data_IF_472200728127
#
_entry.id   IF_472200728127
#
_cell.length_a   1.000
_cell.length_b   1.000
_cell.length_c   1.000
_cell.angle_alpha   90.00
_cell.angle_beta   90.00
_cell.angle_gamma   90.00
#
_symmetry.space_group_name_H-M   'P 1'
#
loop_
_entity.id
_entity.type
_entity.pdbx_description
1 polymer ?
#
# COMPACT_ATOMS: atom_id res chain seq x y z
N UNK A 1 -38.36 -37.02 -10.08
CA UNK A 1 -36.96 -35.28 -9.68
C UNK A 1 -36.44 -35.37 -10.86
N UNK A 2 -36.46 -34.08 -10.94
CA UNK A 2 -36.38 -33.22 -12.34
C UNK A 2 -34.67 -33.58 -12.44
N UNK A 3 -33.95 -33.52 -13.28
CA UNK A 3 -32.71 -34.08 -13.63
C UNK A 3 -31.90 -33.09 -13.19
N UNK A 4 -31.06 -33.17 -12.30
CA UNK A 4 -29.76 -31.87 -12.17
C UNK A 4 -29.32 -31.57 -13.10
N UNK A 5 -29.07 -32.27 -13.85
CA UNK A 5 -27.41 -32.62 -14.79
C UNK A 5 -26.14 -32.38 -13.80
N UNK A 6 -24.96 -32.13 -14.56
CA UNK A 6 -23.71 -32.42 -14.03
C UNK A 6 -22.59 -30.97 -14.68
N UNK A 7 -21.60 -31.40 -13.74
CA UNK A 7 -21.11 -29.92 -14.73
C UNK A 7 -19.17 -30.23 -14.14
N UNK A 8 -18.42 -29.04 -14.40
CA UNK A 8 -17.14 -29.08 -14.75
C UNK A 8 -16.56 -27.81 -14.60
N UNK A 9 -15.31 -27.41 -13.88
CA UNK A 9 -14.81 -25.64 -13.72
C UNK A 9 -15.31 -25.28 -15.29
N UNK A 10 -15.18 -25.42 -16.80
CA UNK A 10 -15.30 -24.51 -17.63
C UNK A 10 -16.21 -25.46 -18.85
N UNK A 11 -17.11 -26.53 -17.72
CA UNK A 11 -18.32 -26.98 -18.69
C UNK A 11 -19.71 -27.43 -17.49
N UNK A 12 -20.67 -26.36 -18.35
CA UNK A 12 -21.93 -26.44 -17.09
C UNK A 12 -23.02 -26.90 -18.08
N UNK A 13 -23.25 -28.26 -17.48
CA UNK A 13 -24.26 -28.63 -17.50
C UNK A 13 -25.49 -28.86 -17.00
N UNK A 14 -26.13 -27.62 -16.05
CA UNK A 14 -26.49 -27.71 -14.82
C UNK A 14 -28.20 -27.16 -15.32
N UNK A 15 -29.20 -27.82 -14.72
CA UNK A 15 -30.27 -27.67 -15.39
C UNK A 15 -30.92 -26.08 -14.58
N UNK A 16 -31.96 -25.96 -15.21
CA UNK A 16 -32.28 -24.32 -14.63
C UNK A 16 -32.68 -24.49 -12.84
N UNK A 17 -32.56 -23.67 -12.33
CA UNK A 17 -32.53 -23.62 -10.68
C UNK A 17 -31.78 -24.62 -10.07
N UNK A 18 -30.28 -24.81 -10.61
CA UNK A 18 -28.97 -25.90 -10.17
C UNK A 18 -27.97 -24.86 -10.45
N UNK A 19 -27.01 -25.02 -9.98
CA UNK A 19 -25.60 -24.55 -9.71
C UNK A 19 -24.41 -25.62 -9.69
N UNK A 20 -23.65 -24.85 -10.45
CA UNK A 20 -22.24 -25.93 -10.50
C UNK A 20 -21.40 -25.68 -9.00
N UNK A 21 -20.95 -26.77 -8.19
CA UNK A 21 -20.11 -26.96 -7.14
C UNK A 21 -18.59 -27.21 -7.87
N UNK A 22 -18.68 -27.64 -8.91
CA UNK A 22 -17.38 -28.14 -9.61
C UNK A 22 -16.03 -27.19 -9.10
N UNK A 23 -15.17 -27.00 -8.53
CA UNK A 23 -13.88 -26.10 -8.56
C UNK A 23 -12.88 -26.21 -9.60
N UNK A 24 -12.60 -27.78 -10.18
CA UNK A 24 -11.83 -28.29 -11.38
C UNK A 24 -12.48 -28.70 -12.23
N UNK A 25 -11.86 -29.70 -12.82
CA UNK A 25 -12.00 -30.45 -14.20
C UNK A 25 -12.66 -31.80 -13.78
N UNK A 26 -12.54 -32.48 -12.17
CA UNK A 26 -13.89 -33.18 -12.36
C UNK A 26 -15.21 -33.01 -12.04
N UNK A 27 -15.84 -33.81 -12.53
CA UNK A 27 -17.52 -33.77 -12.95
C UNK A 27 -17.83 -33.71 -11.57
N UNK A 28 -19.11 -33.22 -11.15
CA UNK A 28 -19.73 -32.92 -10.28
C UNK A 28 -21.56 -32.90 -10.49
N UNK A 29 -22.33 -33.72 -9.71
CA UNK A 29 -23.32 -33.01 -9.72
C UNK A 29 -23.59 -31.84 -9.32
N UNK A 30 -24.98 -31.36 -10.33
CA UNK A 30 -25.22 -30.01 -10.09
C UNK A 30 -26.05 -29.93 -8.59
N UNK A 31 -25.90 -28.84 -8.11
CA UNK A 31 -27.15 -28.94 -6.12
C UNK A 31 -27.88 -27.80 -6.77
N UNK A 32 -29.31 -28.04 -6.03
CA UNK A 32 -29.76 -27.25 -5.96
C UNK A 32 -29.61 -25.87 -5.53
N UNK A 33 -30.69 -24.88 -5.73
CA UNK A 33 -30.66 -23.32 -6.08
C UNK A 33 -31.70 -23.45 -4.75
N UNK A 34 -32.03 -22.24 -3.88
CA UNK A 34 -30.59 -21.58 -3.50
C UNK A 34 -29.67 -22.32 -2.73
N UNK A 35 -28.44 -22.49 -2.71
CA UNK A 35 -27.22 -23.37 -1.96
C UNK A 35 -26.34 -22.63 -1.53
N UNK A 36 -24.96 -23.07 -0.89
CA UNK A 36 -24.22 -22.60 -0.22
C UNK A 36 -23.12 -22.03 -1.39
N UNK A 37 -23.31 -21.03 -2.28
CA UNK A 37 -22.65 -20.65 -3.40
C UNK A 37 -21.35 -20.09 -3.09
N UNK A 38 -20.53 -19.85 -3.60
CA UNK A 38 -18.87 -19.19 -3.57
C UNK A 38 -18.52 -18.46 -4.54
N UNK A 39 -17.79 -17.39 -4.43
CA UNK A 39 -17.92 -15.96 -5.23
C UNK A 39 -16.73 -16.85 -6.87
N UNK A 40 -17.44 -16.47 -7.53
CA UNK A 40 -17.59 -17.31 -9.11
C UNK A 40 -17.98 -18.36 -9.54
N UNK A 41 -19.33 -18.96 -8.58
CA UNK A 41 -20.33 -19.41 -8.89
C UNK A 41 -21.47 -19.17 -9.05
N UNK A 42 -22.67 -19.78 -9.54
CA UNK A 42 -23.96 -18.98 -9.77
C UNK A 42 -25.00 -20.11 -10.00
N UNK A 43 -26.11 -20.05 -9.73
CA UNK A 43 -27.17 -20.30 -10.52
C UNK A 43 -27.32 -20.07 -11.72
N UNK A 44 -27.50 -21.30 -12.33
CA UNK A 44 -28.19 -21.45 -13.68
C UNK A 44 -29.75 -21.18 -13.74
N UNK A 45 -29.27 -20.17 -14.32
CA UNK A 45 -31.13 -19.76 -14.47
C UNK A 45 -31.97 -20.11 -15.61
N UNK A 46 -31.11 -20.34 -16.75
CA UNK A 46 -31.44 -20.80 -17.92
C UNK A 46 -30.90 -22.70 -18.03
N UNK A 47 -30.84 -23.02 -18.46
CA UNK A 47 -30.26 -24.70 -18.78
C UNK A 47 -29.07 -24.14 -19.70
N UNK A 48 -27.63 -25.29 -18.78
CA UNK A 48 -26.46 -25.42 -18.99
C UNK A 48 -25.58 -24.03 -19.20
N UNK A 49 -26.34 -22.83 -18.57
CA UNK A 49 -26.35 -21.24 -18.35
C UNK A 49 -25.67 -20.88 -16.82
N UNK A 50 -24.65 -20.71 -16.72
CA UNK A 50 -24.32 -19.97 -15.39
C UNK A 50 -24.70 -18.37 -15.29
N UNK A 51 -25.72 -18.09 -14.45
CA UNK A 51 -25.73 -16.80 -14.08
C UNK A 51 -24.85 -16.49 -12.38
N UNK A 52 -23.60 -15.70 -13.29
CA UNK A 52 -22.59 -15.55 -12.26
C UNK A 52 -23.09 -14.77 -10.88
N UNK A 53 -22.71 -15.16 -9.78
CA UNK A 53 -23.23 -14.78 -8.27
C UNK A 53 -24.68 -14.82 -8.09
N UNK A 54 -25.25 -15.00 -8.86
CA UNK A 54 -26.85 -15.62 -8.70
C UNK A 54 -26.79 -16.62 -7.61
N UNK A 55 -27.90 -16.53 -6.32
CA UNK A 55 -28.00 -17.31 -5.76
C UNK A 55 -29.93 -17.86 -5.90
N UNK A 56 -30.43 -17.10 -6.57
CA UNK A 56 -31.54 -17.70 -6.34
C UNK A 56 -32.30 -17.19 -7.53
N UNK A 57 -32.92 -17.72 -8.63
CA UNK A 57 -33.74 -17.83 -10.13
C UNK A 57 -35.34 -17.42 -9.46
N UNK A 58 -35.83 -17.06 -10.48
CA UNK A 58 -37.42 -17.17 -10.66
C UNK A 58 -37.68 -17.27 -12.65
N UNK A 59 -37.73 -18.16 -12.85
CA UNK A 59 -37.80 -18.47 -14.31
C UNK A 59 -36.52 -17.95 -14.68
N UNK A 60 -36.24 -17.77 -16.21
CA UNK A 60 -34.90 -17.06 -16.31
C UNK A 60 -34.61 -16.27 -15.66
N UNK A 61 -34.85 -15.43 -14.84
CA UNK A 61 -34.46 -14.08 -14.47
C UNK A 61 -33.46 -14.48 -12.87
N UNK A 62 -32.76 -13.66 -12.85
CA UNK A 62 -32.23 -13.71 -11.75
C UNK A 62 -32.89 -12.82 -10.55
N UNK A 63 -32.95 -13.17 -9.10
CA UNK A 63 -33.95 -12.61 -8.34
C UNK A 63 -32.81 -12.16 -7.10
N UNK A 64 -32.08 -12.98 -6.71
CA UNK A 64 -31.30 -12.61 -5.47
C UNK A 64 -29.46 -12.75 -5.75
N UNK A 65 -28.35 -12.04 -5.56
CA UNK A 65 -27.55 -11.93 -5.45
C UNK A 65 -26.40 -12.38 -4.27
N UNK A 66 -25.38 -13.09 -4.63
CA UNK A 66 -24.36 -13.43 -4.16
C UNK A 66 -23.50 -12.10 -3.08
N UNK A 67 -23.49 -12.25 -1.96
CA UNK A 67 -22.72 -11.31 -1.13
C UNK A 67 -21.58 -10.23 -1.84
N UNK A 68 -21.17 -9.34 -1.67
CA UNK A 68 -20.40 -8.60 -2.73
C UNK A 68 -20.99 -8.03 -4.12
N UNK A 69 -21.80 -8.52 -4.32
CA UNK A 69 -22.94 -7.92 -5.65
C UNK A 69 -24.36 -7.66 -5.86
N UNK A 70 -24.50 -7.06 -6.79
CA UNK A 70 -26.12 -6.52 -6.45
C UNK A 70 -26.46 -6.35 -7.85
N UNK A 71 -28.30 -6.66 -7.41
CA UNK A 71 -28.66 -7.05 -8.91
C UNK A 71 -28.86 -5.69 -9.80
N UNK A 72 -28.65 -5.91 -10.69
CA UNK A 72 -28.68 -4.79 -12.25
C UNK A 72 -29.27 -5.61 -13.36
N UNK A 73 -30.38 -5.14 -13.69
CA UNK A 73 -30.71 -5.88 -15.23
C UNK A 73 -31.30 -7.36 -15.38
N UNK A 74 -31.58 -7.86 -13.70
CA UNK A 74 -31.53 -9.43 -13.95
C UNK A 74 -30.19 -10.15 -14.01
N UNK A 75 -28.79 -9.44 -13.40
CA UNK A 75 -27.66 -9.84 -13.79
C UNK A 75 -27.36 -9.38 -12.33
N UNK A 76 -25.89 -10.02 -11.41
CA UNK A 76 -25.54 -9.93 -10.45
C UNK A 76 -24.31 -9.04 -10.88
N UNK A 77 -23.69 -8.11 -10.59
CA UNK A 77 -22.76 -7.05 -10.94
C UNK A 77 -22.09 -6.83 -9.39
N UNK A 78 -20.92 -6.83 -9.39
CA UNK A 78 -20.03 -6.36 -8.02
C UNK A 78 -20.02 -5.36 -7.82
N UNK A 79 -19.38 -5.32 -6.19
CA UNK A 79 -19.55 -4.14 -5.73
C UNK A 79 -18.32 -3.75 -5.81
N UNK A 80 -18.03 -1.91 -5.60
CA UNK A 80 -16.61 -1.60 -5.53
C UNK A 80 -16.04 -3.05 -4.20
N UNK A 81 -14.65 -2.44 -4.65
CA UNK A 81 -13.36 -3.00 -3.75
C UNK A 81 -13.74 -2.95 -2.07
N UNK A 82 -14.27 -3.79 -1.00
CA UNK A 82 -13.94 -3.61 0.12
C UNK A 82 -15.56 -3.75 0.57
N UNK A 83 -16.08 -3.99 -0.36
CA UNK A 83 -17.72 -3.69 -0.18
C UNK A 83 -18.18 -4.77 -0.43
N UNK A 84 -19.39 -5.43 0.80
CA UNK A 84 -20.21 -6.22 0.76
C UNK A 84 -21.17 -6.26 0.87
N UNK A 85 -21.88 -5.53 1.02
CA UNK A 85 -23.14 -5.18 0.41
C UNK A 85 -23.55 -3.63 -0.31
N UNK A 86 -24.00 -3.47 -1.37
CA UNK A 86 -24.27 -2.23 -2.11
C UNK A 86 -25.69 -2.27 -2.69
N UNK A 87 -25.79 -1.04 -3.43
CA UNK A 87 -27.23 -0.96 -4.11
C UNK A 87 -26.71 -0.62 -5.24
N UNK A 88 -25.45 -0.44 -5.57
CA UNK A 88 -24.93 -0.02 -7.05
C UNK A 88 -23.19 0.35 -6.92
N UNK A 89 -22.54 0.63 -8.07
CA UNK A 89 -21.04 0.52 -8.07
C UNK A 89 -20.38 1.46 -7.17
N UNK A 90 -21.02 2.66 -7.04
CA UNK A 90 -20.88 3.80 -5.57
C UNK A 90 -21.69 3.72 -4.30
N UNK A 91 -22.56 3.08 -4.27
CA UNK A 91 -23.09 3.29 -3.10
C UNK A 91 -22.97 2.03 -2.09
N UNK A 92 -21.77 1.58 -1.83
CA UNK A 92 -21.68 0.88 -0.74
C UNK A 92 -22.67 1.17 0.71
N UNK A 93 -22.90 -0.02 1.40
CA UNK A 93 -23.91 -0.04 2.66
C UNK A 93 -22.82 -0.61 3.78
N UNK A 94 -21.98 -1.64 3.32
CA UNK A 94 -21.42 -2.70 4.28
C UNK A 94 -20.23 -2.71 3.78
N UNK A 95 -19.32 -2.42 4.59
CA UNK A 95 -17.94 -2.98 3.92
C UNK A 95 -17.70 -4.80 4.69
N UNK A 96 -16.13 -5.10 4.07
CA UNK A 96 -15.85 -6.26 4.59
C UNK A 96 -15.23 -6.11 5.22
N UNK A 97 -14.65 -6.88 6.39
CA UNK A 97 -13.54 -7.21 7.48
C UNK A 97 -12.27 -6.32 7.22
N UNK A 98 -11.69 -5.79 7.95
CA UNK A 98 -10.56 -4.64 7.70
C UNK A 98 -10.74 -3.63 6.58
N UNK A 99 -12.16 -3.28 6.67
CA UNK A 99 -12.36 -1.92 5.70
C UNK A 99 -13.41 -1.01 6.79
N UNK A 100 -13.52 0.09 6.85
CA UNK A 100 -14.19 1.25 7.62
C UNK A 100 -14.95 2.17 6.24
N UNK A 101 -16.68 2.01 6.48
CA UNK A 101 -17.19 2.65 5.40
C UNK A 101 -17.06 4.09 5.81
N UNK A 102 -16.51 5.05 4.85
CA UNK A 102 -16.69 6.68 4.60
C UNK A 102 -18.16 6.67 4.34
N UNK A 103 -19.19 7.39 5.15
CA UNK A 103 -20.66 7.95 5.05
C UNK A 103 -20.39 8.80 4.26
N UNK A 104 -19.70 9.78 4.01
CA UNK A 104 -19.69 11.12 2.86
C UNK A 104 -19.73 10.22 1.66
N UNK A 105 -18.94 9.20 1.21
CA UNK A 105 -18.80 8.86 -0.20
C UNK A 105 -19.69 7.21 -0.74
N UNK A 106 -20.12 6.87 0.95
CA UNK A 106 -20.49 5.73 0.64
C UNK A 106 -19.47 4.67 -0.44
N UNK A 107 -18.03 5.06 0.10
CA UNK A 107 -17.23 3.74 -0.13
C UNK A 107 -16.14 3.35 0.89
N UNK A 108 -15.72 1.90 0.88
CA UNK A 108 -14.63 1.13 2.01
C UNK A 108 -13.21 2.04 1.73
N UNK A 109 -12.88 1.97 3.24
CA UNK A 109 -11.14 2.78 3.01
C UNK A 109 -10.88 1.16 3.76
N UNK A 110 -9.19 1.16 3.21
CA UNK A 110 -8.76 -0.03 4.10
C UNK A 110 -8.35 0.12 5.50
N UNK A 111 -8.49 -0.19 6.68
CA UNK A 111 -7.88 0.00 7.88
C UNK A 111 -6.27 -0.46 7.91
N UNK A 112 -5.66 -0.09 8.72
CA UNK A 112 -4.05 -0.08 8.72
C UNK A 112 -3.70 0.15 9.99
N UNK A 113 -2.27 -0.20 10.57
CA UNK A 113 -1.58 -0.25 11.73
C UNK A 113 -0.38 0.93 11.20
N UNK A 114 0.32 0.27 9.99
CA UNK A 114 1.28 1.01 9.75
C UNK A 114 1.09 0.97 7.68
N UNK A 115 2.05 2.03 7.12
CA UNK A 115 2.57 1.88 5.66
C UNK A 115 2.20 0.82 4.73
N UNK A 116 3.44 -0.36 5.44
CA UNK A 116 3.28 -1.71 5.07
C UNK A 116 2.12 -2.31 4.66
N UNK A 117 1.15 -2.21 5.11
CA UNK A 117 -0.69 -2.32 4.98
C UNK A 117 -1.57 -2.05 3.83
N UNK A 118 -0.92 -0.37 3.13
CA UNK A 118 -1.38 0.34 2.53
C UNK A 118 -0.80 0.33 0.96
N UNK A 119 0.80 -0.04 0.61
CA UNK A 119 1.23 -0.68 -0.14
C UNK A 119 0.81 -1.70 -1.12
N UNK A 120 -0.17 -2.11 -0.86
CA UNK A 120 -1.04 -3.44 -1.55
C UNK A 120 -1.90 -3.44 -2.15
N UNK A 121 -1.89 -1.75 -2.26
CA UNK A 121 -3.28 -1.91 -3.25
C UNK A 121 -3.02 -0.87 -4.03
N UNK A 122 -3.67 -1.26 -5.65
CA UNK A 122 -3.84 -0.06 -7.05
C UNK A 122 -3.71 1.26 -6.24
N UNK A 123 -2.42 1.74 -6.57
CA UNK A 123 -1.91 3.70 -6.22
C UNK A 123 -1.57 3.72 -4.88
N UNK A 124 -0.97 4.73 -4.98
CA UNK A 124 0.32 5.08 -4.01
C UNK A 124 -0.80 5.60 -2.86
N UNK A 125 -0.50 5.10 -1.85
CA UNK A 125 -1.25 5.10 -0.45
C UNK A 125 -0.49 5.14 0.31
N UNK A 126 -0.64 5.55 1.95
CA UNK A 126 0.01 5.91 3.14
C UNK A 126 -1.34 5.38 4.70
N UNK A 127 -1.45 5.04 5.69
CA UNK A 127 -1.29 4.77 6.76
C UNK A 127 -1.60 6.06 7.19
N UNK A 128 -2.61 6.83 7.53
CA UNK A 128 -3.25 7.92 8.44
C UNK A 128 -2.76 6.97 9.92
N UNK A 129 -2.12 7.10 10.70
CA UNK A 129 -2.26 6.29 11.78
C UNK A 129 -3.21 6.72 13.04
N UNK A 130 -2.98 7.75 12.38
CA UNK A 130 -4.46 8.64 13.87
C UNK A 130 -5.61 8.26 13.36
N UNK A 131 -6.26 8.49 12.16
CA UNK A 131 -7.48 7.77 11.75
C UNK A 131 -7.27 6.20 11.62
N UNK A 132 -6.19 5.53 11.77
CA UNK A 132 -6.55 3.60 11.29
C UNK A 132 -6.48 3.37 10.14
N UNK A 133 -6.35 4.19 8.95
CA UNK A 133 -7.00 4.05 7.52
C UNK A 133 -6.19 4.01 6.49
N UNK A 134 -5.97 3.51 5.41
CA UNK A 134 -5.56 4.04 4.07
C UNK A 134 -6.19 5.20 3.85
N UNK A 135 -4.98 6.33 3.38
CA UNK A 135 -4.78 7.15 2.08
C UNK A 135 -4.35 7.03 1.19
N UNK A 136 -4.63 7.95 0.24
CA UNK A 136 -4.11 7.89 -0.97
C UNK A 136 -2.77 9.39 -0.63
N UNK A 137 -1.79 8.98 -1.24
CA UNK A 137 -0.97 9.98 -1.60
C UNK A 137 -1.24 11.18 -2.50
N UNK A 138 -0.57 12.25 -1.84
CA UNK A 138 -1.09 13.63 -2.35
C UNK A 138 -0.74 13.48 -4.25
N UNK A 139 -1.22 13.90 -5.25
CA UNK A 139 -1.19 13.91 -6.58
C UNK A 139 0.31 14.12 -7.26
N UNK A 140 0.97 13.11 -7.99
CA UNK A 140 2.62 13.23 -8.30
C UNK A 140 3.22 13.01 -7.20
N UNK A 141 2.63 11.98 -6.28
CA UNK A 141 3.60 11.13 -5.55
C UNK A 141 3.28 9.39 -5.66
N UNK A 142 3.84 8.79 -5.61
CA UNK A 142 3.93 7.84 -6.40
C UNK A 142 3.96 6.61 -5.13
N UNK A 143 4.93 7.17 -4.06
CA UNK A 143 4.96 6.36 -2.73
C UNK A 143 4.95 7.68 -1.84
N UNK A 144 4.46 7.88 -0.48
CA UNK A 144 4.32 8.48 0.63
C UNK A 144 4.50 8.06 1.91
N UNK A 145 5.17 8.37 2.84
CA UNK A 145 4.92 8.18 4.12
C UNK A 145 3.56 8.80 5.11
N UNK A 146 3.45 9.99 4.60
CA UNK A 146 2.28 11.21 4.88
C UNK A 146 1.53 11.71 3.67
N UNK A 147 -0.07 12.63 3.81
CA UNK A 147 -0.14 13.21 2.38
C UNK A 147 0.83 14.32 2.43
N UNK A 148 1.82 14.99 2.74
CA UNK A 148 2.96 15.44 2.60
C UNK A 148 4.15 15.41 2.45
N UNK A 149 4.63 13.90 3.01
CA UNK A 149 6.03 13.37 2.73
C UNK A 149 6.10 12.80 1.33
N UNK A 150 6.63 12.53 0.58
CA UNK A 150 6.87 11.95 -0.80
C UNK A 150 8.17 10.86 -0.78
N UNK A 151 7.80 9.75 -0.87
CA UNK A 151 9.06 8.90 -1.24
C UNK A 151 9.40 8.95 -2.77
N UNK A 152 8.89 9.39 -3.22
CA UNK A 152 8.88 8.86 -5.13
C UNK A 152 7.92 9.63 -5.84
N UNK A 153 8.38 10.76 -6.15
CA UNK A 153 7.56 11.73 -7.03
C UNK A 153 7.22 11.34 -8.53
N UNK A 154 5.62 11.26 -8.64
CA UNK A 154 5.47 10.87 -9.92
C UNK A 154 5.68 11.60 -11.23
N UNK A 155 5.86 10.86 -12.60
CA UNK A 155 6.39 11.55 -13.52
C UNK A 155 7.93 11.76 -13.72
N UNK A 156 8.88 10.86 -13.45
CA UNK A 156 10.18 11.09 -13.50
C UNK A 156 10.89 12.06 -14.51
N UNK A 157 10.20 12.35 -15.31
CA UNK A 157 10.57 13.50 -16.43
C UNK A 157 10.24 14.86 -16.40
N UNK A 158 9.56 15.29 -15.19
CA UNK A 158 9.02 16.09 -15.11
C UNK A 158 9.10 16.98 -13.28
N UNK A 159 9.70 16.07 -12.54
CA UNK A 159 9.61 16.24 -10.43
C UNK A 159 10.73 15.96 -10.48
N UNK A 160 11.39 16.23 -9.27
CA UNK A 160 12.43 15.62 -8.47
C UNK A 160 12.11 15.57 -7.12
N UNK A 161 12.41 14.82 -6.74
CA UNK A 161 12.44 14.25 -5.12
C UNK A 161 13.50 14.67 -4.67
N UNK A 162 13.09 15.34 -3.38
CA UNK A 162 13.95 15.49 -2.38
C UNK A 162 14.23 14.87 -1.31
N UNK A 163 15.29 15.39 -0.27
CA UNK A 163 15.29 13.93 0.91
C UNK A 163 14.59 14.76 1.67
N UNK A 164 13.52 15.89 1.49
CA UNK A 164 12.65 16.45 2.39
C UNK A 164 11.40 15.64 2.31
N UNK A 165 11.07 14.56 1.14
CA UNK A 165 9.53 14.31 0.77
C UNK A 165 8.97 15.25 0.08
N UNK A 166 9.55 16.39 -0.55
CA UNK A 166 9.00 17.23 -1.44
C UNK A 166 8.96 16.88 -3.02
N UNK A 167 8.36 17.35 -4.00
CA UNK A 167 8.61 16.95 -5.08
C UNK A 167 8.48 18.29 -5.62
N UNK A 168 9.48 18.82 -6.79
CA UNK A 168 9.79 20.19 -6.83
C UNK A 168 9.77 20.06 -8.61
N UNK A 169 10.01 21.16 -9.34
CA UNK A 169 9.86 21.18 -10.86
C UNK A 169 11.30 20.10 -11.55
N UNK A 170 11.09 19.64 -12.19
CA UNK A 170 12.78 19.14 -12.65
C UNK A 170 13.15 20.11 -13.85
N UNK A 171 14.58 20.29 -14.20
CA UNK A 171 14.88 21.21 -15.11
C UNK A 171 15.63 20.35 -16.60
N UNK A 172 15.01 20.75 -17.87
CA UNK A 172 15.06 20.21 -18.37
C UNK A 172 16.43 19.84 -19.29
N UNK A 173 17.54 20.44 -18.89
CA UNK A 173 18.55 20.40 -19.16
C UNK A 173 19.31 20.22 -17.51
N UNK A 174 20.31 19.86 -17.97
CA UNK A 174 21.21 19.76 -16.44
C UNK A 174 22.69 18.68 -17.13
N UNK A 175 23.58 19.83 -16.96
CA UNK A 175 25.70 19.32 -16.81
C UNK A 175 25.79 18.84 -15.66
N UNK A 176 26.64 17.89 -15.65
CA UNK A 176 27.57 17.56 -14.58
C UNK A 176 28.01 18.60 -13.92
N UNK A 177 27.98 19.23 -12.42
CA UNK A 177 28.39 19.48 -11.71
C UNK A 177 27.23 20.61 -11.38
N UNK A 178 26.04 20.45 -11.82
CA UNK A 178 24.93 21.05 -11.56
C UNK A 178 23.77 20.26 -10.77
N UNK A 179 22.80 20.71 -9.95
CA UNK A 179 21.43 20.38 -9.15
C UNK A 179 20.14 20.84 -10.00
N UNK A 180 18.92 20.08 -9.52
CA UNK A 180 18.17 21.21 -10.31
C UNK A 180 17.52 21.55 -9.00
N UNK A 181 17.31 23.11 -8.85
CA UNK A 181 16.49 23.66 -7.75
C UNK A 181 15.64 24.30 -8.43
N UNK A 182 14.46 23.54 -8.44
CA UNK A 182 13.15 24.10 -8.42
C UNK A 182 12.64 24.37 -9.84
N UNK A 183 13.10 23.52 -10.74
CA UNK A 183 13.30 23.75 -12.20
C UNK A 183 14.30 24.33 -12.82
N UNK A 184 15.35 25.07 -11.79
CA UNK A 184 16.64 26.01 -11.89
C UNK A 184 18.02 25.32 -12.46
N UNK A 185 18.42 25.16 -13.34
CA UNK A 185 19.73 24.44 -12.86
C UNK A 185 21.05 25.29 -12.17
N UNK A 186 21.33 24.64 -11.02
CA UNK A 186 21.93 25.65 -10.41
C UNK A 186 23.79 25.06 -9.73
N UNK A 187 24.05 25.23 -9.44
CA UNK A 187 26.12 24.56 -9.51
C UNK A 187 25.43 23.80 -8.02
N UNK A 188 26.31 22.72 -7.47
CA UNK A 188 26.57 21.52 -6.68
C UNK A 188 27.18 22.68 -5.67
N UNK A 189 26.69 22.11 -4.36
CA UNK A 189 27.15 22.51 -2.68
C UNK A 189 27.04 21.71 -1.79
N UNK A 190 28.02 21.59 -1.00
CA UNK A 190 27.48 20.78 0.22
C UNK A 190 25.86 20.46 0.68
N UNK A 191 25.62 19.77 1.18
CA UNK A 191 24.02 19.62 2.26
C UNK A 191 22.76 19.79 1.10
N UNK A 192 22.90 19.88 -0.07
CA UNK A 192 21.94 19.94 -0.98
C UNK A 192 20.53 18.72 -0.58
N UNK A 193 19.56 19.10 -1.15
CA UNK A 193 17.84 18.04 -0.83
C UNK A 193 18.04 17.05 -2.27
N UNK A 194 18.45 17.63 -3.33
CA UNK A 194 18.50 17.19 -4.53
C UNK A 194 19.49 16.46 -5.29
N UNK A 195 19.49 16.01 -5.90
CA UNK A 195 20.78 15.04 -6.50
C UNK A 195 21.38 16.00 -7.32
N UNK A 196 22.73 16.29 -6.81
CA UNK A 196 23.83 16.78 -7.88
C UNK A 196 24.32 15.72 -8.94
N UNK A 197 23.86 16.36 -10.39
CA UNK A 197 23.99 15.63 -11.70
C UNK A 197 26.13 15.03 -11.53
N UNK A 198 26.61 14.49 -11.36
CA UNK A 198 27.89 13.87 -11.51
C UNK A 198 28.41 12.37 -12.90
N UNK A 199 27.74 12.92 -13.54
CA UNK A 199 27.29 11.30 -14.58
C UNK A 199 26.81 10.84 -14.29
N UNK A 200 26.28 9.37 -13.95
CA UNK A 200 25.63 7.96 -13.56
C UNK A 200 25.44 8.38 -11.78
N UNK A 201 26.08 8.56 -11.07
CA UNK A 201 26.25 8.80 -10.13
C UNK A 201 25.38 9.03 -9.34
N UNK A 202 24.99 8.63 -7.95
CA UNK A 202 23.40 9.25 -7.48
C UNK A 202 23.83 9.45 -6.11
N UNK A 203 22.75 10.47 -5.57
CA UNK A 203 22.34 10.96 -4.67
C UNK A 203 24.00 11.77 -3.90
N UNK A 204 24.44 12.53 -5.05
CA UNK A 204 25.69 13.19 -4.88
C UNK A 204 25.52 14.63 -4.52
N UNK A 205 26.05 14.99 -3.04
CA UNK A 205 26.20 16.81 -2.72
C UNK A 205 26.87 17.02 -4.00
N UNK A 206 28.22 16.86 -4.09
CA UNK A 206 29.06 17.54 -5.22
C UNK A 206 29.69 16.86 -5.62
N UNK A 207 30.44 16.89 -6.98
CA UNK A 207 30.94 16.01 -7.56
C UNK A 207 32.83 16.19 -7.38
N UNK A 208 33.16 15.13 -7.60
CA UNK A 208 34.73 14.91 -7.73
C UNK A 208 35.08 15.76 -8.79
N UNK A 209 36.60 16.06 -9.08
CA UNK A 209 37.14 16.76 -9.62
C UNK A 209 36.82 16.57 -11.34
N UNK A 210 36.80 15.32 -12.25
CA UNK A 210 36.15 14.63 -12.99
C UNK A 210 34.74 14.75 -13.61
N UNK A 211 33.77 15.06 -12.43
CA UNK A 211 32.76 15.18 -12.61
C UNK A 211 31.87 14.21 -12.62
N UNK A 212 32.88 13.10 -13.29
CA UNK A 212 31.49 11.53 -12.90
C UNK A 212 31.34 10.85 -11.46
N UNK A 213 31.96 11.09 -11.04
CA UNK A 213 31.80 10.61 -9.16
C UNK A 213 31.52 11.73 -8.04
N UNK A 214 30.42 11.58 -7.53
CA UNK A 214 30.08 12.07 -6.29
C UNK A 214 31.67 12.32 -5.10
N UNK A 215 31.86 13.64 -5.12
CA UNK A 215 33.01 14.51 -4.23
C UNK A 215 32.36 14.16 -2.77
N UNK A 216 31.11 14.22 -2.54
CA UNK A 216 30.25 14.28 -1.50
C UNK A 216 28.71 13.66 -1.56
N UNK A 217 28.24 13.14 -0.63
CA UNK A 217 26.94 12.58 -0.18
C UNK A 217 26.46 13.88 -0.06
N UNK A 218 24.98 13.43 -0.19
CA UNK A 218 23.78 14.20 -0.31
C UNK A 218 23.50 13.44 1.21
N UNK A 219 22.76 14.60 2.74
CA UNK A 219 22.37 13.97 4.07
C UNK A 219 21.85 12.74 3.69
N UNK A 220 21.95 12.18 4.92
CA UNK A 220 21.90 10.27 5.18
C UNK A 220 22.24 9.22 4.38
N UNK A 221 23.29 10.36 2.92
CA UNK A 221 23.87 9.16 2.22
C UNK A 221 25.35 8.79 3.04
N UNK A 222 25.96 7.54 2.40
CA UNK A 222 27.11 7.39 2.66
C UNK A 222 27.32 6.82 1.19
N UNK A 223 28.85 7.35 0.63
CA UNK A 223 29.47 6.68 -0.49
C UNK A 223 29.91 5.50 -0.74
N UNK A 224 29.41 4.54 -1.57
CA UNK A 224 30.22 3.46 -2.07
C UNK A 224 31.31 3.48 -2.08
N UNK A 225 31.86 1.95 -2.98
CA UNK A 225 33.12 1.86 -3.24
C UNK A 225 33.86 2.72 -4.53
N UNK A 226 32.81 2.62 -5.43
CA UNK A 226 32.70 3.11 -6.57
C UNK A 226 32.51 4.74 -6.69
N UNK A 227 32.31 4.93 -5.87
CA UNK A 227 32.11 6.84 -5.75
C UNK A 227 30.62 7.56 -5.72
N UNK A 228 29.40 6.49 -6.08
CA UNK A 228 28.21 6.82 -6.26
C UNK A 228 27.51 6.87 -4.65
N UNK A 229 26.62 7.62 -3.58
CA UNK A 229 26.07 7.26 -2.72
C UNK A 229 24.63 6.92 -2.57
N UNK A 230 25.13 5.29 -2.65
CA UNK A 230 23.75 4.42 -2.80
C UNK A 230 23.84 4.01 -1.15
N UNK A 231 24.90 4.03 -0.16
CA UNK A 231 24.45 3.17 1.11
C UNK A 231 23.92 4.15 2.13
N UNK A 232 22.88 3.83 2.79
CA UNK A 232 22.12 4.85 4.18
C UNK A 232 22.79 4.79 5.07
N UNK A 233 23.01 5.77 6.37
CA UNK A 233 23.54 5.92 7.32
C UNK A 233 22.72 5.38 7.80
N UNK A 234 23.04 5.02 9.54
CA UNK A 234 22.84 3.78 10.67
C UNK A 234 21.08 4.93 10.93
N UNK A 235 20.32 4.21 11.09
CA UNK A 235 18.74 5.19 11.23
C UNK A 235 17.96 4.91 10.19
N UNK A 236 18.86 5.15 8.94
CA UNK A 236 17.81 5.42 7.60
C UNK A 236 17.69 4.32 6.40
N UNK A 237 16.67 3.77 6.02
CA UNK A 237 16.26 2.85 4.88
C UNK A 237 16.64 3.15 3.55
N UNK A 238 17.17 2.26 2.77
CA UNK A 238 17.00 2.75 0.81
C UNK A 238 15.13 2.14 0.58
N UNK A 239 14.57 3.48 0.19
CA UNK A 239 13.03 3.35 -0.47
C UNK A 239 12.90 3.89 -1.48
N UNK A 240 12.73 3.41 -2.44
CA UNK A 240 13.51 3.25 -3.95
C UNK A 240 14.80 3.95 -4.13
N UNK A 241 14.91 5.27 -4.44
CA UNK A 241 16.92 5.87 -4.52
C UNK A 241 17.15 6.57 -3.36
N UNK A 242 16.78 7.09 -2.58
CA UNK A 242 16.58 7.80 -1.74
C UNK A 242 16.58 7.20 -0.45
N UNK A 243 17.33 7.69 0.95
CA UNK A 243 17.63 7.26 1.79
C UNK A 243 16.69 7.83 3.46
N UNK A 244 15.67 7.39 3.62
CA UNK A 244 14.95 7.54 4.29
C UNK A 244 15.00 7.07 5.89
N UNK A 245 14.24 7.82 6.83
CA UNK A 245 14.27 7.50 8.30
C UNK A 245 12.98 5.99 8.37
N UNK A 246 14.29 5.17 9.03
CA UNK A 246 13.71 3.80 9.19
C UNK A 246 12.28 3.81 10.09
N UNK A 247 11.54 3.06 9.31
CA UNK A 247 9.58 3.56 10.27
C UNK A 247 10.63 2.76 11.94
N UNK A 248 10.24 3.52 12.98
CA UNK A 248 10.37 2.75 14.51
C UNK A 248 9.60 1.60 14.25
N UNK A 249 10.51 0.49 14.79
CA UNK A 249 9.39 -0.90 14.74
C UNK A 249 9.09 -0.66 16.09
N UNK A 250 7.38 -0.71 16.03
CA UNK A 250 6.67 -0.48 17.35
C UNK A 250 7.25 -1.85 17.95
N UNK A 251 8.20 -1.24 19.34
CA UNK A 251 8.13 -2.19 20.17
C UNK A 251 6.96 -3.31 20.46
N UNK A 252 7.70 -4.23 20.63
CA UNK A 252 6.08 -5.16 20.33
C UNK A 252 5.56 -5.04 21.95
N UNK A 253 4.66 -4.57 22.42
CA UNK A 253 3.78 -4.68 23.81
C UNK A 253 3.95 -6.05 23.92
N UNK A 254 4.79 -5.82 25.44
CA UNK A 254 4.92 -7.05 26.12
C UNK A 254 3.61 -7.40 26.60
N UNK A 255 2.71 -8.06 25.81
CA UNK A 255 1.55 -8.62 26.33
C UNK A 255 2.23 -9.55 27.40
N UNK A 256 2.53 -8.84 28.81
CA UNK A 256 2.34 -9.61 30.07
C UNK A 256 1.32 -10.19 29.99
N UNK A 257 1.32 -11.26 30.04
CA UNK A 257 0.44 -12.64 30.11
C UNK A 257 -0.39 -12.59 31.48
N UNK A 258 -1.56 -11.90 31.74
CA UNK A 258 -2.84 -12.28 32.97
C UNK A 258 -2.05 -13.03 33.91
N UNK A 259 -2.13 -12.58 35.19
CA UNK A 259 -2.01 -13.05 36.06
C UNK A 259 -3.52 -12.44 36.54
N UNK A 260 -4.53 -13.31 37.37
CA UNK A 260 -5.69 -13.22 37.79
C UNK A 260 -5.73 -12.18 38.88
N UNK A 261 -7.33 -10.94 38.70
CA UNK A 261 -7.35 -10.05 39.84
C UNK A 261 -8.49 -8.62 39.22
N UNK A 262 -9.91 -9.53 39.99
CA UNK A 262 -10.89 -8.20 39.61
C UNK A 262 -9.67 -6.52 40.23
N UNK A 263 -10.63 -5.48 39.13
CA UNK A 263 -10.61 -4.03 39.43
C UNK A 263 -10.31 -3.39 38.17
N UNK A 264 -11.44 -2.90 38.03
CA UNK A 264 -11.55 -0.99 37.81
C UNK A 264 -10.48 -0.32 36.27
N UNK A 265 -11.25 0.08 35.19
CA UNK A 265 -10.76 0.68 34.32
C UNK A 265 -10.95 2.35 34.86
N UNK A 266 -9.04 2.70 34.98
CA UNK A 266 -8.90 4.32 34.51
C UNK A 266 -7.61 4.31 33.42
N UNK A 267 -8.23 4.85 32.69
CA UNK A 267 -7.28 5.15 30.97
C UNK A 267 -6.26 6.68 31.99
N UNK A 268 -5.08 6.21 31.05
CA UNK A 268 -4.20 7.69 30.97
C UNK A 268 -3.65 7.29 29.27
N UNK A 269 -3.50 8.48 28.49
CA UNK A 269 -3.30 9.05 27.32
C UNK A 269 -1.91 9.76 27.99
N UNK A 270 -0.75 9.55 27.39
CA UNK A 270 0.31 9.92 27.23
C UNK A 270 1.05 10.01 25.76
N UNK A 271 0.21 10.69 25.40
CA UNK A 271 0.95 11.52 23.99
C UNK A 271 1.90 12.79 24.51
N UNK A 272 3.62 11.92 24.33
CA UNK A 272 4.41 12.97 24.52
C UNK A 272 5.41 13.19 23.81
N UNK A 273 5.20 13.72 22.59
CA UNK A 273 6.19 14.02 21.89
C UNK A 273 7.55 14.83 22.14
N UNK A 274 8.80 14.98 22.12
CA UNK A 274 9.76 15.29 22.32
C UNK A 274 10.68 15.68 21.15
N UNK A 275 10.64 16.53 20.75
CA UNK A 275 11.48 17.00 19.71
C UNK A 275 13.01 17.46 20.67
N UNK A 276 13.99 17.17 20.39
CA UNK A 276 15.01 17.74 20.82
C UNK A 276 16.54 17.38 19.98
N UNK A 277 16.66 18.45 19.53
CA UNK A 277 17.92 18.10 18.76
C UNK A 277 19.47 19.08 19.72
N UNK A 278 20.47 18.45 19.08
CA UNK A 278 21.03 18.64 19.91
C UNK A 278 22.69 18.45 19.12
N UNK A 279 22.71 20.03 18.70
CA UNK A 279 24.29 20.52 18.17
C UNK A 279 24.88 20.60 20.03
N UNK A 280 26.57 19.59 19.85
CA UNK A 280 27.51 19.83 20.23
C UNK A 280 28.00 19.50 21.91
N UNK A 281 28.93 18.70 21.17
CA UNK A 281 30.01 18.91 22.57
C UNK A 281 30.61 17.67 23.84
N UNK A 282 31.22 17.17 23.46
CA UNK A 282 32.09 16.08 24.48
C UNK A 282 31.94 15.17 25.36
N UNK A 283 31.94 13.90 24.97
CA UNK A 283 32.64 13.32 26.15
C UNK A 283 33.00 12.04 25.51
N UNK A 284 34.61 12.06 25.51
CA UNK A 284 35.57 10.90 25.83
C UNK A 284 35.90 10.49 27.08
N UNK A 285 35.32 9.09 27.34
CA UNK A 285 35.71 7.75 28.48
C UNK A 285 34.96 6.76 28.07
N UNK A 286 36.34 5.28 28.37
CA UNK A 286 36.36 4.39 28.19
C UNK A 286 35.60 3.92 26.89
N UNK A 287 36.04 2.82 26.31
CA UNK A 287 36.80 1.92 27.09
C UNK A 287 38.09 1.10 26.13
N UNK A 288 38.91 1.20 26.84
CA UNK A 288 39.71 -0.06 26.50
C UNK A 288 39.79 -1.50 27.67
N UNK A 289 39.39 -2.75 27.54
CA UNK A 289 39.91 -3.78 27.81
C UNK A 289 39.28 -4.58 26.58
N UNK A 290 39.82 -5.66 25.60
CA UNK A 290 41.36 -6.67 25.30
C UNK A 290 40.38 -7.56 26.29
N UNK A 291 40.47 -8.78 25.04
CA UNK A 291 40.47 -10.16 25.08
C UNK A 291 40.51 -10.77 23.63
N UNK A 292 42.27 -10.67 23.26
CA UNK A 292 42.73 -12.30 23.49
C UNK A 292 41.53 -13.57 22.76
N UNK A 293 41.77 -14.43 21.67
CA UNK A 293 42.95 -14.56 21.29
C UNK A 293 43.30 -14.84 19.34
#
# INVERSE_FOLDING_TARGET
MAESGTCQKRENKCKAGFYCPATDDTSANCLACPGQIVFGQGCSCTDNQQTDNCTQCNGPLCTTCFAGTYLKDNTCKKCMKGCIDCKGQDACQKCVEGYVLNTSTNKCMKTCNSNKECIQEQGAQYCDVAAKICKTCKLQCDACETQDFCYFCSGDEDSVTTINGTCTARCSLLSNGQYCKDGTATACAPGLTSDCKCGNSQNCATCAEDTQKCGSCMPNHQMDKDGSCTICISGFEMRGFKCWPAEAEAEPEVVDKVSTGTGVIVGIIVGVVAVIGAVGGGLAYYFIKKGKK
#
